data_IF_449031457819
#
_entry.id   IF_449031457819
#
_cell.length_a   1.000
_cell.length_b   1.000
_cell.length_c   1.000
_cell.angle_alpha   90.00
_cell.angle_beta   90.00
_cell.angle_gamma   90.00
#
_symmetry.space_group_name_H-M   'P 1'
#
loop_
_entity.id
_entity.type
_entity.pdbx_description
1 polymer ?
#
# COMPACT_ATOMS: atom_id res chain seq x y z
N UNK A 1 7.95 28.03 3.12
CA UNK A 1 6.72 27.53 3.36
C UNK A 1 6.58 26.00 3.79
N UNK A 2 6.30 26.24 5.07
CA UNK A 2 6.52 25.47 6.87
C UNK A 2 5.46 24.36 5.83
N UNK A 3 5.84 22.95 5.86
CA UNK A 3 5.69 21.77 5.95
C UNK A 3 6.04 20.96 7.23
N UNK A 4 5.63 21.03 8.69
CA UNK A 4 5.72 20.59 9.59
C UNK A 4 4.73 19.03 9.02
N UNK A 5 4.96 18.04 8.86
CA UNK A 5 4.37 16.67 9.11
C UNK A 5 5.07 15.50 8.79
N UNK A 6 5.84 14.54 10.04
CA UNK A 6 4.50 13.81 11.00
C UNK A 6 5.65 12.97 11.99
N UNK A 7 5.59 13.06 12.85
CA UNK A 7 6.40 11.69 13.80
C UNK A 7 6.52 10.54 13.46
N UNK A 8 7.88 10.29 12.99
CA UNK A 8 8.07 8.94 12.63
C UNK A 8 8.37 7.98 14.04
N UNK A 9 6.80 7.52 14.39
CA UNK A 9 6.64 6.79 15.14
C UNK A 9 6.01 5.53 14.85
N UNK A 10 6.29 4.09 14.42
CA UNK A 10 5.75 3.00 14.53
C UNK A 10 6.51 1.89 13.56
N UNK A 11 7.95 1.57 14.25
CA UNK A 11 7.81 0.50 13.82
C UNK A 11 7.48 -0.51 15.17
N UNK A 12 6.33 -1.10 14.42
CA UNK A 12 6.01 -2.52 15.30
C UNK A 12 5.19 -3.48 14.66
N UNK A 13 6.12 -4.24 13.82
CA UNK A 13 5.80 -5.92 13.15
C UNK A 13 5.12 -6.64 14.40
N UNK A 14 3.48 -6.31 14.72
CA UNK A 14 2.38 -7.08 15.44
C UNK A 14 1.51 -8.29 14.50
N UNK A 15 2.10 -8.76 14.20
CA UNK A 15 1.60 -9.52 12.87
C UNK A 15 0.77 -10.81 13.90
N UNK A 16 -0.29 -11.07 13.22
CA UNK A 16 -1.70 -12.03 13.80
C UNK A 16 -2.84 -10.94 14.63
N UNK A 17 -4.10 -11.07 13.95
CA UNK A 17 -4.85 -12.49 13.28
C UNK A 17 -5.86 -12.16 12.35
N UNK A 18 -6.10 -12.76 11.20
CA UNK A 18 -7.64 -13.20 10.64
C UNK A 18 -7.52 -14.45 9.55
N UNK A 19 -8.18 -15.38 10.24
CA UNK A 19 -8.12 -16.59 9.72
C UNK A 19 -9.40 -16.23 8.20
N UNK A 20 -8.67 -17.23 7.22
CA UNK A 20 -9.10 -17.06 6.08
C UNK A 20 -10.52 -17.55 6.00
N UNK A 21 -11.49 -17.50 6.43
CA UNK A 21 -13.09 -18.22 6.62
C UNK A 21 -14.13 -16.73 5.17
N UNK A 22 -14.09 -17.42 4.67
CA UNK A 22 -14.79 -16.98 3.58
C UNK A 22 -14.27 -15.89 2.37
N UNK A 23 -14.11 -16.59 1.65
CA UNK A 23 -13.84 -15.39 0.01
C UNK A 23 -14.06 -13.97 0.65
N UNK A 24 -12.45 -13.68 0.61
CA UNK A 24 -12.63 -12.73 1.79
C UNK A 24 -11.45 -11.86 0.79
N UNK A 25 -11.85 -9.94 0.80
CA UNK A 25 -10.14 -9.53 -0.08
C UNK A 25 -9.39 -9.70 1.17
N UNK A 26 -8.29 -9.76 0.50
CA UNK A 26 -6.71 -9.73 1.30
C UNK A 26 -6.68 -8.33 1.05
N UNK A 27 -5.74 -7.82 1.89
CA UNK A 27 -5.58 -6.42 3.08
C UNK A 27 -3.95 -6.90 3.19
N UNK A 28 -3.00 -5.91 2.56
CA UNK A 28 -1.41 -5.99 3.09
C UNK A 28 -1.08 -4.59 3.49
N UNK A 29 0.02 -4.40 4.46
CA UNK A 29 0.60 -3.20 5.21
C UNK A 29 1.50 -2.61 4.14
N UNK A 30 1.52 -1.31 4.21
CA UNK A 30 2.49 -0.48 3.70
C UNK A 30 3.64 -1.18 3.10
N UNK A 31 4.25 -1.66 4.33
CA UNK A 31 5.75 -2.86 4.07
C UNK A 31 5.67 -4.58 2.93
N UNK A 32 4.27 -5.00 3.22
CA UNK A 32 4.00 -5.68 2.17
C UNK A 32 3.82 -5.32 0.71
N UNK A 33 3.30 -4.06 0.72
CA UNK A 33 2.84 -3.44 -0.78
C UNK A 33 3.89 -2.43 -1.31
N UNK A 34 5.06 -2.38 -0.66
CA UNK A 34 6.27 -1.82 -0.92
C UNK A 34 7.13 -3.37 -1.57
N UNK A 35 7.43 -3.90 -1.34
CA UNK A 35 7.57 -5.17 -1.16
C UNK A 35 7.25 -5.34 -2.63
N UNK A 36 6.00 -5.59 -3.14
CA UNK A 36 5.29 -5.86 -4.41
C UNK A 36 5.45 -5.25 -5.34
N UNK A 37 5.50 -3.61 -4.65
CA UNK A 37 5.68 -3.11 -5.97
C UNK A 37 6.61 -2.83 -6.50
N UNK A 38 7.80 -2.82 -5.47
CA UNK A 38 9.28 -2.82 -5.65
C UNK A 38 9.83 -1.24 -5.34
N UNK A 39 8.99 -0.80 -4.83
CA UNK A 39 9.03 0.83 -3.89
C UNK A 39 9.40 0.65 -2.77
N UNK A 40 10.03 2.43 -2.58
CA UNK A 40 10.40 2.79 -1.22
C UNK A 40 8.39 2.86 -0.37
N UNK A 41 8.61 2.59 1.12
CA UNK A 41 7.34 3.19 1.79
C UNK A 41 7.26 4.51 1.51
N UNK A 42 8.04 4.85 1.35
CA UNK A 42 7.60 7.01 1.06
C UNK A 42 6.98 6.84 -0.13
N UNK A 43 7.14 5.99 -1.00
CA UNK A 43 6.58 6.17 -2.62
C UNK A 43 4.87 5.31 -1.96
N UNK A 44 4.57 4.79 -0.93
CA UNK A 44 3.39 3.92 -0.80
C UNK A 44 3.16 5.33 -0.02
N UNK A 45 2.98 5.25 0.45
CA UNK A 45 2.65 6.51 2.05
C UNK A 45 2.33 7.78 1.17
N UNK A 46 3.18 8.29 0.13
CA UNK A 46 2.72 9.16 -0.90
C UNK A 46 1.43 9.01 -1.94
N UNK A 47 1.73 7.40 -2.51
CA UNK A 47 0.65 7.33 -3.31
C UNK A 47 -1.14 7.40 -2.70
N UNK A 48 -0.71 6.61 -0.94
CA UNK A 48 -2.10 6.69 -0.25
C UNK A 48 -2.61 8.06 -0.10
N UNK A 49 -1.56 8.97 0.19
CA UNK A 49 -2.01 10.71 0.77
C UNK A 49 -2.60 11.34 -0.71
N UNK A 50 -1.63 11.06 -1.96
CA UNK A 50 -2.77 11.32 -3.31
C UNK A 50 -4.01 10.47 -3.78
N UNK A 51 -4.39 9.65 -2.88
CA UNK A 51 -5.66 8.91 -3.37
C UNK A 51 -5.30 8.38 -4.72
N UNK A 52 -3.98 7.63 -4.86
CA UNK A 52 -4.03 6.88 -5.67
C UNK A 52 -4.15 5.64 -5.43
N UNK A 53 -3.73 5.02 -4.38
CA UNK A 53 -4.04 3.91 -4.05
C UNK A 53 -5.01 4.13 -2.35
N UNK A 54 -6.21 3.04 -2.90
CA UNK A 54 -7.20 2.93 -1.73
C UNK A 54 -6.42 2.07 -0.53
N UNK A 55 -6.56 3.26 0.78
CA UNK A 55 -5.91 2.47 1.89
C UNK A 55 -6.99 2.86 2.66
N UNK A 56 -7.31 1.93 3.98
CA UNK A 56 -7.85 2.06 5.03
C UNK A 56 -7.27 1.87 6.21
N UNK A 57 -7.39 3.02 7.13
CA UNK A 57 -6.94 3.31 8.28
C UNK A 57 -7.23 1.96 9.45
N UNK A 58 -6.67 1.04 9.66
CA UNK A 58 -7.19 0.38 11.05
C UNK A 58 -6.25 0.39 12.08
N UNK A 59 -6.80 1.12 13.59
CA UNK A 59 -6.34 1.54 14.55
C UNK A 59 -5.28 2.97 13.59
N UNK A 60 -3.58 2.56 14.36
CA UNK A 60 -2.43 3.02 13.89
C UNK A 60 -1.93 2.63 12.62
N UNK A 61 -2.80 1.41 11.72
CA UNK A 61 -1.35 1.22 10.68
C UNK A 61 -2.21 0.86 9.80
N UNK A 62 -2.03 1.85 8.48
CA UNK A 62 -2.95 1.66 6.81
C UNK A 62 -2.86 0.17 6.91
N UNK A 63 -4.29 -0.15 5.63
CA UNK A 63 -4.46 -1.32 5.32
C UNK A 63 -4.96 -1.32 4.06
N UNK A 64 -3.74 -1.90 2.70
CA UNK A 64 -4.78 -1.74 1.37
C UNK A 64 -5.13 -3.04 0.57
N UNK A 65 -5.98 -3.16 0.02
CA UNK A 65 -6.64 -4.31 -0.31
C UNK A 65 -5.94 -4.75 -1.83
N UNK A 66 -5.59 -6.30 -1.85
CA UNK A 66 -4.34 -6.41 -2.55
C UNK A 66 -4.77 -6.28 -4.05
N UNK A 67 -6.15 -6.31 -4.11
CA UNK A 67 -6.97 -6.48 -5.57
C UNK A 67 -6.45 -5.02 -6.29
N UNK A 68 -6.28 -4.10 -5.65
CA UNK A 68 -6.24 -2.32 -6.05
C UNK A 68 -4.68 -1.96 -6.14
N UNK A 69 -3.75 -2.95 -5.66
CA UNK A 69 -2.45 -3.04 -5.96
C UNK A 69 -2.04 -3.43 -7.02
N UNK A 70 -2.70 -4.88 -7.59
CA UNK A 70 -2.28 -5.25 -8.32
C UNK A 70 -3.60 -4.66 -9.77
N UNK A 71 -4.43 -3.79 -9.90
CA UNK A 71 -5.27 -3.40 -10.87
C UNK A 71 -4.19 -1.78 -10.89
N UNK A 72 -3.49 -1.11 -9.92
CA UNK A 72 -2.97 -0.12 -10.06
C UNK A 72 -1.47 -0.52 -10.82
N UNK A 73 -1.30 -1.67 -10.36
CA UNK A 73 0.21 -2.29 -11.43
C UNK A 73 -0.14 -2.41 -12.89
N UNK A 74 -1.15 -3.39 -13.31
CA UNK A 74 -1.67 -3.50 -14.29
C UNK A 74 -2.39 -2.18 -15.24
N UNK A 75 -2.87 -1.14 -14.47
CA UNK A 75 -2.88 0.20 -15.12
C UNK A 75 -1.81 0.95 -15.71
N UNK A 76 -0.56 0.89 -14.72
CA UNK A 76 0.49 1.25 -14.86
C UNK A 76 1.32 0.71 -15.81
N UNK A 77 1.55 -0.50 -15.81
CA UNK A 77 2.61 -1.35 -16.72
C UNK A 77 1.72 -1.11 -18.21
N UNK A 78 0.53 -0.78 -18.58
CA UNK A 78 -0.27 -1.05 -19.45
C UNK A 78 0.52 -0.01 -20.83
N UNK A 79 1.68 1.67 -19.97
CA UNK A 79 2.03 2.26 -20.63
C UNK A 79 3.22 2.19 -21.02
N UNK A 80 4.01 0.68 -20.66
CA UNK A 80 5.23 0.46 -20.75
C UNK A 80 5.27 -0.77 -21.80
N UNK A 81 4.91 0.02 -23.47
CA UNK A 81 5.32 -0.81 -24.24
C UNK A 81 6.90 -1.08 -24.51
N UNK A 82 7.44 -2.17 -24.55
CA UNK A 82 9.21 -2.37 -24.92
C UNK A 82 8.81 -1.83 -26.39
N UNK A 83 9.35 -0.61 -26.60
CA UNK A 83 9.41 0.20 -28.37
C UNK A 83 10.58 -1.12 -28.85
N UNK A 84 9.78 -2.27 -29.47
CA UNK A 84 10.48 -2.78 -30.67
C UNK A 84 10.21 -2.21 -31.45
#
# INVERSE_FOLDING_TARGET
>A
MELAADTQSGEEPTARTDPPTGEGTVFLTVAEVATVMRVSKMTVYRLVHEGVLPAIRVGRSFRMPEHAIHDYLKASFSGTSPRM
#
